data_IF_459760922770
#
_entry.id   IF_459760922770
#
_cell.length_a   1.000
_cell.length_b   1.000
_cell.length_c   1.000
_cell.angle_alpha   90.00
_cell.angle_beta   90.00
_cell.angle_gamma   90.00
#
_symmetry.space_group_name_H-M   'P 1'
#
loop_
_entity.id
_entity.type
_entity.pdbx_description
1 polymer ?
#
# COMPACT_ATOMS: atom_id res chain seq x y z
N UNK A 1 -23.98 0.85 -16.03
CA UNK A 1 -24.28 0.57 -14.84
C UNK A 1 -23.07 -0.54 -14.47
N UNK A 2 -21.70 -0.03 -14.64
CA UNK A 2 -20.84 -1.49 -14.31
C UNK A 2 -19.47 -0.61 -13.63
N UNK A 3 -19.87 1.07 -13.35
CA UNK A 3 -18.32 1.07 -12.29
C UNK A 3 -18.01 1.46 -10.40
N UNK A 4 -19.27 0.79 -10.30
CA UNK A 4 -19.46 0.34 -9.02
C UNK A 4 -18.51 -0.73 -8.43
N UNK A 5 -18.64 -1.68 -9.39
CA UNK A 5 -17.94 -2.95 -8.87
C UNK A 5 -16.62 -3.52 -8.50
N UNK A 6 -15.64 -2.57 -8.63
CA UNK A 6 -14.22 -2.23 -8.44
C UNK A 6 -14.04 -1.77 -7.02
N UNK A 7 -14.47 -0.85 -6.42
CA UNK A 7 -13.99 -0.62 -5.21
C UNK A 7 -14.29 -1.57 -3.83
N UNK A 8 -15.85 -2.42 -4.01
CA UNK A 8 -15.96 -3.07 -2.60
C UNK A 8 -14.73 -4.57 -2.87
N UNK A 9 -14.14 -5.17 -3.78
CA UNK A 9 -13.51 -6.68 -3.76
C UNK A 9 -11.95 -5.67 -2.90
N UNK A 10 -11.45 -4.08 -3.08
CA UNK A 10 -10.17 -4.47 -2.35
C UNK A 10 -10.38 -3.76 -1.35
N UNK A 11 -11.33 -4.14 -0.36
CA UNK A 11 -11.66 -3.91 0.60
C UNK A 11 -11.74 -5.08 1.71
N UNK A 12 -11.94 -6.51 0.75
CA UNK A 12 -12.10 -7.32 2.11
C UNK A 12 -11.16 -8.67 2.12
N UNK A 13 -9.67 -8.26 0.96
CA UNK A 13 -8.71 -9.12 1.20
C UNK A 13 -7.50 -8.34 2.25
N UNK A 14 -7.83 -7.73 3.06
CA UNK A 14 -6.82 -7.04 3.97
C UNK A 14 -6.66 -7.40 4.87
N UNK A 15 -8.34 -7.92 5.04
CA UNK A 15 -8.89 -8.61 6.44
C UNK A 15 -8.74 -10.32 7.24
N UNK A 16 -7.96 -11.02 5.88
CA UNK A 16 -7.65 -11.98 6.29
C UNK A 16 -6.79 -12.56 6.56
N UNK A 17 -5.58 -11.79 6.93
CA UNK A 17 -4.38 -12.43 6.98
C UNK A 17 -4.28 -12.18 8.10
N UNK A 18 -4.81 -11.83 9.07
CA UNK A 18 -5.00 -11.64 10.82
C UNK A 18 -5.81 -12.25 11.98
N UNK A 19 -6.00 -13.45 11.24
CA UNK A 19 -6.91 -14.41 12.48
C UNK A 19 -5.98 -15.53 12.43
N UNK A 20 -4.71 -15.35 13.57
CA UNK A 20 -4.13 -16.36 14.38
C UNK A 20 -5.11 -16.27 15.97
N UNK A 21 -5.86 -17.28 15.85
CA UNK A 21 -6.71 -17.22 16.93
C UNK A 21 -5.91 -18.63 18.25
N UNK A 22 -5.29 -18.19 18.87
CA UNK A 22 -4.92 -18.28 20.28
C UNK A 22 -5.62 -17.95 21.08
N UNK A 23 -6.58 -18.77 21.97
CA UNK A 23 -7.52 -18.36 22.93
C UNK A 23 -6.57 -18.87 24.92
N UNK A 24 -6.57 -17.58 25.02
CA UNK A 24 -5.64 -17.33 26.64
C UNK A 24 -6.47 -16.07 27.25
N UNK A 25 -7.09 -16.17 28.14
CA UNK A 25 -7.71 -14.65 29.04
C UNK A 25 -6.52 -13.96 29.57
N UNK A 26 -6.37 -13.26 28.49
CA UNK A 26 -5.25 -11.72 29.11
C UNK A 26 -5.57 -10.94 28.79
N UNK A 27 -6.34 -9.90 29.66
CA UNK A 27 -6.40 -8.05 29.05
C UNK A 27 -4.65 -7.57 29.17
N UNK A 28 -4.41 -7.73 27.96
CA UNK A 28 -2.82 -7.13 27.61
C UNK A 28 -3.68 -6.13 26.70
N UNK A 29 -3.04 -4.88 27.42
CA UNK A 29 -3.23 -3.67 26.73
C UNK A 29 -2.70 -3.82 25.22
N UNK A 30 -3.71 -3.83 24.52
CA UNK A 30 -3.14 -3.57 22.82
C UNK A 30 -2.03 -2.05 22.84
N UNK A 31 -0.66 -2.88 22.89
CA UNK A 31 0.14 -1.93 22.54
C UNK A 31 0.59 -1.58 20.80
N UNK A 32 -0.31 -0.28 20.50
CA UNK A 32 0.23 -0.04 19.02
C UNK A 32 1.28 -0.06 18.70
N UNK A 33 1.58 -0.88 17.53
CA UNK A 33 2.59 -1.05 16.95
C UNK A 33 3.35 0.09 16.72
N UNK A 34 4.16 0.41 17.21
CA UNK A 34 5.49 1.36 17.24
C UNK A 34 6.38 1.16 15.80
N UNK A 35 6.70 1.67 15.15
CA UNK A 35 7.99 1.89 14.00
C UNK A 35 8.99 2.96 14.42
N UNK A 36 10.81 2.45 14.53
CA UNK A 36 11.48 3.26 14.17
C UNK A 36 11.74 3.54 13.60
N UNK A 37 10.92 3.73 11.54
CA UNK A 37 11.50 4.17 10.80
C UNK A 37 11.67 5.36 10.52
N UNK A 38 13.10 5.30 10.36
CA UNK A 38 14.04 6.57 10.20
C UNK A 38 13.87 7.17 9.08
N UNK A 39 13.96 6.42 7.31
CA UNK A 39 13.71 6.64 6.13
C UNK A 39 12.51 5.94 5.91
N UNK A 40 11.63 6.32 5.10
CA UNK A 40 10.67 5.43 4.47
C UNK A 40 11.33 5.37 2.98
N UNK A 41 11.24 4.16 2.07
CA UNK A 41 11.50 3.97 1.01
C UNK A 41 10.65 3.29 0.34
N UNK A 42 9.94 4.58 -0.74
CA UNK A 42 8.94 4.66 -1.50
C UNK A 42 8.89 3.09 -2.32
N UNK A 43 7.54 2.34 -2.46
CA UNK A 43 7.54 1.49 -3.49
C UNK A 43 7.72 1.13 -4.92
N UNK A 44 8.39 0.57 -5.51
CA UNK A 44 8.25 0.82 -7.05
C UNK A 44 6.42 1.10 -7.82
N UNK A 45 6.87 2.03 -8.39
CA UNK A 45 5.58 2.61 -8.71
C UNK A 45 5.90 3.57 -10.40
N UNK A 46 6.25 2.32 -10.82
CA UNK A 46 6.51 3.01 -12.41
C UNK A 46 5.31 2.32 -13.45
N UNK A 47 5.17 3.61 -13.99
CA UNK A 47 3.48 2.94 -15.04
C UNK A 47 4.12 2.13 -16.32
N UNK A 48 3.38 0.96 -15.99
CA UNK A 48 3.48 -0.05 -17.40
C UNK A 48 4.72 -0.70 -16.52
N UNK A 49 5.64 -0.69 -15.41
CA UNK A 49 6.24 -2.07 -14.67
C UNK A 49 5.76 -3.18 -14.74
N UNK A 50 7.11 -4.20 -15.43
CA UNK A 50 6.71 -5.28 -15.82
C UNK A 50 7.29 -6.29 -13.98
N UNK A 51 6.52 -7.32 -14.26
CA UNK A 51 6.86 -8.18 -13.16
C UNK A 51 8.08 -8.31 -12.91
N UNK A 52 9.07 -8.51 -13.57
CA UNK A 52 10.40 -8.86 -13.21
C UNK A 52 10.97 -7.72 -13.00
N UNK A 53 10.44 -6.46 -12.87
CA UNK A 53 10.97 -5.19 -12.70
C UNK A 53 10.67 -4.92 -10.97
N UNK A 54 9.21 -4.68 -10.98
CA UNK A 54 8.93 -4.57 -9.82
C UNK A 54 10.02 -6.10 -8.29
N UNK A 55 9.73 -7.73 -8.83
CA UNK A 55 10.11 -8.00 -8.16
C UNK A 55 11.61 -8.39 -7.87
N UNK A 56 12.75 -7.61 -8.55
CA UNK A 56 13.76 -6.98 -8.67
C UNK A 56 14.20 -6.04 -7.45
N UNK A 57 13.03 -5.13 -7.88
CA UNK A 57 13.50 -3.92 -7.06
C UNK A 57 13.13 -4.68 -5.67
N UNK A 58 12.28 -5.13 -5.35
CA UNK A 58 11.48 -5.46 -3.89
C UNK A 58 12.88 -7.03 -2.70
N UNK A 59 13.38 -7.26 -4.25
CA UNK A 59 14.99 -8.13 -3.72
C UNK A 59 15.76 -7.43 -3.62
N UNK A 60 16.32 -6.10 -4.18
CA UNK A 60 17.24 -5.79 -4.24
C UNK A 60 17.16 -4.43 -2.96
N UNK A 61 16.02 -3.58 -3.20
CA UNK A 61 15.83 -2.64 -2.55
C UNK A 61 14.97 -1.70 -1.11
N UNK A 62 13.80 -3.07 -1.60
CA UNK A 62 12.78 -3.33 -0.46
C UNK A 62 13.45 -4.40 0.29
N UNK A 63 14.24 -4.57 1.09
CA UNK A 63 15.11 -5.94 1.61
C UNK A 63 14.11 -6.68 3.02
N UNK A 64 13.44 -5.48 3.62
CA UNK A 64 12.41 -5.64 4.78
C UNK A 64 11.19 -6.26 4.43
N UNK A 65 11.07 -6.21 3.21
CA UNK A 65 9.61 -6.91 3.16
C UNK A 65 9.84 -8.41 2.14
N UNK A 66 9.16 -9.75 2.45
CA UNK A 66 9.12 -10.54 2.18
C UNK A 66 7.89 -11.18 1.17
N UNK A 67 8.59 -12.20 0.27
CA UNK A 67 7.37 -12.23 -0.70
C UNK A 67 6.03 -13.17 0.12
N UNK A 68 4.62 -12.94 0.41
CA UNK A 68 4.00 -13.49 0.83
C UNK A 68 2.94 -14.40 0.22
N UNK A 69 1.98 -13.75 -0.76
CA UNK A 69 1.11 -14.52 -1.50
C UNK A 69 1.21 -13.73 -3.09
N UNK A 70 0.43 -14.55 -4.55
CA UNK A 70 0.13 -14.12 -5.56
C UNK A 70 -1.50 -14.41 -5.47
N UNK A 71 -2.08 -13.24 -6.26
CA UNK A 71 -3.66 -14.11 -6.30
C UNK A 71 -4.02 -13.37 -7.99
N UNK A 72 -4.34 -14.91 -8.52
CA UNK A 72 -4.96 -14.58 -9.81
C UNK A 72 -6.39 -14.45 -9.92
N UNK A 73 -6.99 -13.41 -10.80
CA UNK A 73 -8.30 -12.79 -10.68
C UNK A 73 -8.72 -12.90 -12.51
N UNK A 74 -9.55 -13.14 -13.09
CA UNK A 74 -9.77 -12.83 -14.23
C UNK A 74 -9.23 -11.94 -15.04
N UNK A 75 -9.60 -10.87 -14.97
CA UNK A 75 -8.63 -9.57 -15.20
C UNK A 75 -7.46 -8.52 -14.30
N UNK A 76 -6.96 -9.46 -13.34
CA UNK A 76 -5.77 -8.85 -12.63
C UNK A 76 -4.94 -10.03 -12.36
N UNK A 77 -3.57 -9.85 -11.97
CA UNK A 77 -2.46 -10.50 -11.20
C UNK A 77 -1.81 -9.52 -10.07
N UNK A 78 -1.99 -10.23 -9.16
CA UNK A 78 -1.56 -9.28 -7.87
C UNK A 78 -0.39 -10.07 -7.16
N UNK A 79 1.07 -9.14 -6.89
CA UNK A 79 1.58 -9.75 -5.87
C UNK A 79 1.55 -8.60 -4.23
N UNK A 80 1.80 -9.44 -3.14
CA UNK A 80 1.89 -9.17 -2.15
C UNK A 80 3.01 -9.36 -1.36
N UNK A 81 3.63 -8.36 -0.66
CA UNK A 81 4.63 -8.75 0.14
C UNK A 81 4.68 -8.03 1.64
N UNK A 82 5.03 -8.63 2.54
CA UNK A 82 5.08 -8.24 3.65
C UNK A 82 6.55 -7.87 4.74
N UNK A 83 6.69 -6.65 5.88
CA UNK A 83 8.07 -7.24 6.73
C UNK A 83 7.26 -8.38 7.29
N UNK A 84 9.04 -8.78 8.02
CA UNK A 84 8.86 -10.00 8.94
C UNK A 84 8.20 -10.60 9.92
N UNK A 85 7.54 -8.78 11.01
CA UNK A 85 6.33 -9.12 11.48
C UNK A 85 5.08 -9.04 11.34
N UNK A 86 5.25 -8.68 9.92
CA UNK A 86 3.56 -8.73 9.42
C UNK A 86 2.82 -7.32 9.50
N UNK A 87 3.83 -5.59 10.18
CA UNK A 87 3.11 -4.96 10.77
C UNK A 87 2.68 -3.81 9.34
N UNK A 88 3.76 -4.17 7.78
CA UNK A 88 3.47 -3.62 6.86
C UNK A 88 3.71 -4.30 5.77
N UNK A 89 3.09 -3.98 4.82
CA UNK A 89 2.82 -4.58 3.84
C UNK A 89 2.64 -3.80 2.46
N UNK A 90 3.22 -4.28 1.31
CA UNK A 90 3.25 -3.63 0.00
C UNK A 90 2.39 -4.70 -0.98
N UNK A 91 1.11 -4.17 -1.81
CA UNK A 91 0.08 -4.97 -2.69
C UNK A 91 0.71 -4.54 -4.08
N UNK A 92 1.25 -4.88 -5.17
CA UNK A 92 1.34 -5.12 -6.65
C UNK A 92 -0.04 -5.20 -7.16
N UNK A 93 -0.90 -4.63 -8.23
CA UNK A 93 -1.66 -5.63 -8.79
C UNK A 93 -0.93 -4.73 -10.92
N UNK A 94 -1.36 -6.00 -11.35
CA UNK A 94 -0.99 -6.09 -12.83
C UNK A 94 -2.32 -6.13 -13.92
N UNK A 95 -2.31 -5.49 -14.96
CA UNK A 95 -3.70 -6.21 -16.09
C UNK A 95 -2.83 -7.95 -15.76
N UNK A 96 -4.05 -8.52 -16.31
CA UNK A 96 -3.70 -9.91 -16.72
C UNK A 96 -3.30 -9.95 -18.35
N UNK A 97 -4.13 -9.30 -18.90
CA UNK A 97 -3.88 -8.92 -20.40
C UNK A 97 -2.57 -8.87 -21.20
N UNK A 98 -1.45 -7.95 -20.10
CA UNK A 98 0.27 -7.76 -20.70
C UNK A 98 0.86 -7.91 -19.75
N UNK A 99 0.89 -8.12 -18.32
CA UNK A 99 1.11 -7.93 -17.27
C UNK A 99 1.78 -6.44 -16.96
N UNK A 100 1.25 -5.28 -17.24
CA UNK A 100 1.76 -4.03 -16.76
C UNK A 100 1.17 -3.47 -15.21
N UNK A 101 2.32 -3.29 -14.43
CA UNK A 101 1.42 -2.55 -13.55
C UNK A 101 0.76 -1.64 -13.64
N UNK A 102 -0.64 -1.72 -13.04
CA UNK A 102 -1.75 -0.40 -12.25
C UNK A 102 -1.59 0.37 -11.39
N UNK A 103 -1.43 -0.39 -10.22
CA UNK A 103 -1.68 0.11 -9.18
C UNK A 103 -0.91 -0.15 -8.05
N UNK A 104 -0.24 0.55 -6.72
CA UNK A 104 0.45 0.11 -6.09
C UNK A 104 -0.27 0.27 -4.13
N UNK A 105 -1.17 -0.59 -3.48
CA UNK A 105 -0.89 -0.19 -2.36
C UNK A 105 -0.05 -0.57 -1.56
N UNK A 106 0.60 0.56 -0.76
CA UNK A 106 1.54 0.74 0.03
C UNK A 106 0.98 0.75 1.98
N UNK A 107 0.92 -0.33 2.68
CA UNK A 107 0.22 -0.10 4.09
C UNK A 107 1.25 0.04 4.93
N UNK A 108 1.17 1.10 5.67
CA UNK A 108 2.36 1.59 6.59
C UNK A 108 1.65 1.71 8.34
N UNK A 109 2.92 1.82 9.10
CA UNK A 109 2.08 1.82 10.50
C UNK A 109 1.86 3.45 10.42
N UNK A 110 0.46 3.86 11.17
CA UNK A 110 0.55 5.25 11.79
C UNK A 110 1.51 6.20 11.84
N UNK A 111 2.13 5.52 12.65
CA UNK A 111 3.59 6.10 13.43
C UNK A 111 4.14 6.72 12.38
N UNK A 112 4.30 6.31 11.43
CA UNK A 112 5.57 6.69 10.40
C UNK A 112 4.66 7.30 9.26
N UNK A 113 3.30 7.85 9.65
CA UNK A 113 2.52 8.73 8.71
C UNK A 113 2.97 10.18 8.25
N UNK A 114 3.89 10.98 9.82
CA UNK A 114 4.07 12.35 9.46
C UNK A 114 5.67 11.86 8.05
N UNK A 115 6.14 11.26 8.85
CA UNK A 115 7.44 11.13 7.62
C UNK A 115 6.74 10.55 6.14
N UNK A 116 6.42 9.82 6.24
CA UNK A 116 5.60 9.59 4.45
C UNK A 116 4.80 10.57 4.09
N UNK A 117 4.06 11.42 4.93
CA UNK A 117 3.29 12.36 4.33
C UNK A 117 4.31 13.68 3.96
N UNK A 118 4.97 14.00 5.07
CA UNK A 118 6.38 14.94 4.70
C UNK A 118 7.07 14.76 3.28
N UNK A 119 7.34 13.72 3.21
CA UNK A 119 8.51 12.98 1.72
C UNK A 119 7.41 12.95 0.86
N UNK A 120 5.68 12.82 0.75
CA UNK A 120 5.12 12.86 -0.55
C UNK A 120 4.54 14.30 -0.86
N UNK A 121 4.30 15.07 -0.15
CA UNK A 121 4.79 16.67 -0.47
C UNK A 121 5.92 17.24 -0.52
N UNK A 122 7.02 17.08 -0.31
CA UNK A 122 8.38 17.59 -0.83
C UNK A 122 8.77 16.67 -2.64
N UNK A 123 8.12 15.66 -3.12
CA UNK A 123 8.32 14.86 -3.97
C UNK A 123 6.89 15.01 -4.99
N UNK A 124 6.15 15.33 -4.58
CA UNK A 124 4.81 15.71 -5.65
C UNK A 124 4.05 16.52 -5.47
N UNK A 125 3.14 17.30 -6.28
CA UNK A 125 2.17 18.25 -6.15
C UNK A 125 0.67 18.06 -5.49
N UNK A 126 0.86 18.57 -3.99
CA UNK A 126 -0.66 18.51 -3.45
C UNK A 126 -1.71 18.86 -4.07
N UNK A 127 -2.35 18.15 -4.07
CA UNK A 127 -3.75 18.81 -5.02
C UNK A 127 -4.80 18.71 -3.89
N UNK A 128 -5.21 18.13 -2.70
CA UNK A 128 -6.19 18.49 -1.85
C UNK A 128 -5.32 17.42 -0.77
N UNK A 129 -6.22 18.28 0.72
CA UNK A 129 -6.07 17.40 2.19
C UNK A 129 -7.38 17.87 3.03
N UNK A 130 -7.90 16.76 3.06
CA UNK A 130 -9.50 17.08 3.75
C UNK A 130 -8.88 17.21 5.54
N UNK A 131 -8.00 16.31 5.98
CA UNK A 131 -8.52 16.24 7.12
C UNK A 131 -7.37 15.45 8.03
N UNK A 132 -6.50 16.18 8.86
CA UNK A 132 -5.19 15.45 9.70
C UNK A 132 -5.12 14.51 10.42
N UNK A 133 -6.49 14.15 10.81
CA UNK A 133 -6.95 13.01 11.73
C UNK A 133 -7.66 11.59 11.16
N UNK A 134 -7.89 12.24 9.32
CA UNK A 134 -7.99 10.98 8.92
C UNK A 134 -6.73 10.68 7.46
N UNK A 135 -5.93 11.47 7.83
CA UNK A 135 -4.66 11.15 6.97
C UNK A 135 -5.31 11.12 5.37
N UNK A 136 -5.95 12.02 4.99
CA UNK A 136 -6.60 11.97 3.70
C UNK A 136 -5.91 13.04 2.95
N UNK A 137 -4.98 12.54 1.65
CA UNK A 137 -4.23 13.68 1.41
C UNK A 137 -4.23 12.92 -0.41
N UNK A 138 -4.31 13.77 -1.40
CA UNK A 138 -4.62 13.39 -2.52
C UNK A 138 -3.58 14.60 -2.94
N UNK A 139 -2.15 13.83 -4.18
CA UNK A 139 -1.05 13.86 -4.41
C UNK A 139 -1.30 14.02 -6.13
N UNK A 140 -0.15 14.21 -6.74
CA UNK A 140 -0.09 14.08 -8.81
C UNK A 140 1.19 13.86 -9.02
N UNK A 141 1.92 13.38 -10.02
CA UNK A 141 3.15 13.74 -10.84
C UNK A 141 2.90 15.23 -11.31
N UNK A 142 4.21 15.76 -11.74
CA UNK A 142 3.92 16.99 -12.64
C UNK A 142 3.34 17.13 -13.75
N UNK A 143 3.29 15.92 -14.57
CA UNK A 143 3.10 15.07 -15.87
C UNK A 143 1.49 14.52 -15.56
N UNK A 144 0.99 14.23 -14.28
CA UNK A 144 -0.65 13.78 -14.47
C UNK A 144 -0.66 12.67 -14.49
N UNK A 145 0.28 11.81 -14.71
CA UNK A 145 0.50 10.32 -15.05
C UNK A 145 -0.09 9.49 -13.97
N UNK A 146 0.16 9.72 -12.80
CA UNK A 146 0.30 8.99 -11.71
C UNK A 146 -1.05 9.94 -10.34
N UNK A 147 -1.90 9.08 -9.44
CA UNK A 147 -2.41 9.85 -8.67
C UNK A 147 -1.95 9.23 -7.50
N UNK A 148 -1.45 10.07 -6.08
CA UNK A 148 -1.43 9.16 -4.90
C UNK A 148 -2.32 9.64 -4.17
N UNK A 149 -2.92 9.24 -3.25
CA UNK A 149 -3.94 9.37 -2.08
C UNK A 149 -3.23 8.12 -0.66
N UNK A 150 -3.34 9.35 0.06
CA UNK A 150 -3.50 8.24 1.42
C UNK A 150 -4.91 8.57 1.94
N UNK A 151 -4.97 7.47 2.94
CA UNK A 151 -6.58 7.49 4.23
C UNK A 151 -5.75 6.45 5.43
N UNK A 152 -5.89 6.24 6.15
CA UNK A 152 -6.21 6.14 7.58
C UNK A 152 -6.85 4.77 7.53
N UNK A 153 -6.73 3.44 7.25
CA UNK A 153 -8.08 2.24 7.88
C UNK A 153 -8.09 2.18 8.78
N UNK A 154 -7.38 2.26 9.93
CA UNK A 154 -6.96 1.75 11.55
C UNK A 154 -6.86 2.52 12.10
N UNK A 155 -6.88 2.55 13.50
CA UNK A 155 -6.43 3.36 14.51
C UNK A 155 -4.49 2.96 14.60
N UNK A 156 -4.26 2.06 13.79
CA UNK A 156 -2.88 1.51 13.84
C UNK A 156 -2.43 1.63 12.43
N UNK A 157 -3.14 1.65 11.19
CA UNK A 157 -2.48 1.96 10.08
C UNK A 157 -3.24 2.42 9.01
N UNK A 158 -2.10 2.90 8.00
CA UNK A 158 -3.04 3.64 6.87
C UNK A 158 -2.30 3.51 5.34
N UNK A 159 -3.19 3.87 4.57
CA UNK A 159 -2.47 3.14 3.11
C UNK A 159 -2.05 4.47 2.52
N UNK A 160 -0.93 4.36 1.37
CA UNK A 160 -0.59 4.77 0.35
C UNK A 160 -0.88 4.42 -0.76
N UNK A 161 -1.74 4.43 -1.64
CA UNK A 161 -1.85 4.40 -2.98
C UNK A 161 -1.37 4.70 -4.16
N UNK A 162 -1.27 4.48 -4.66
CA UNK A 162 -1.05 4.46 -6.48
C UNK A 162 -1.53 4.12 -7.19
N UNK A 163 -1.96 5.19 -8.12
CA UNK A 163 -2.80 4.78 -9.24
C UNK A 163 -2.65 5.26 -10.24
N UNK A 164 -2.44 4.67 -11.63
CA UNK A 164 -1.52 4.77 -13.00
C UNK A 164 -2.92 5.25 -13.65
N UNK A 165 -2.71 6.68 -14.40
CA UNK A 165 -3.48 7.48 -14.99
C UNK A 165 -3.17 7.03 -16.87
N UNK A 166 -4.30 6.04 -17.29
CA UNK A 166 -4.03 5.83 -18.78
C UNK A 166 -4.92 5.93 -19.95
#
# INVERSE_FOLDING_TARGET
>A
MKKYFLTAILTLLVATVFTSCGDDDITDEIETPTSELKVWIEPYHVKGASLDEVTSYMGSTMRRYHFKAENKTADSFQLAYATGNGNEAILYSFLQSDSTQYSVIDTELISNSRLIIDYLKKHYILVSANDEASLQYCFTTEDKSMVITTMKITDSYFNVNYSFVY
#
